data_IF_985609210947
#
_entry.id   IF_985609210947
#
_cell.length_a   1.000
_cell.length_b   1.000
_cell.length_c   1.000
_cell.angle_alpha   90.00
_cell.angle_beta   90.00
_cell.angle_gamma   90.00
#
_symmetry.space_group_name_H-M   'P 1'
#
loop_
_entity.id
_entity.type
_entity.pdbx_description
1 polymer ?
#
# COMPACT_ATOMS: atom_id res chain seq x y z
N UNK A 1 17.51 0.80 4.16
CA UNK A 1 15.92 0.13 4.45
C UNK A 1 15.20 1.56 4.76
N UNK A 2 15.53 2.60 5.60
CA UNK A 2 14.47 3.49 6.17
C UNK A 2 14.06 4.68 5.03
N UNK A 3 15.59 4.53 4.52
CA UNK A 3 15.71 5.87 3.71
C UNK A 3 14.75 5.53 2.50
N UNK A 4 14.29 4.21 1.99
CA UNK A 4 13.79 3.78 0.14
C UNK A 4 12.06 3.68 1.20
N UNK A 5 11.72 3.98 2.90
CA UNK A 5 10.32 3.68 3.01
C UNK A 5 10.08 5.64 2.85
N UNK A 6 10.89 6.14 2.96
CA UNK A 6 10.50 7.67 3.35
C UNK A 6 10.59 8.31 1.73
N UNK A 7 11.07 7.46 0.81
CA UNK A 7 11.19 7.53 -1.01
C UNK A 7 10.00 7.19 -1.25
N UNK A 8 9.40 5.62 -0.71
CA UNK A 8 7.94 5.53 -1.14
C UNK A 8 6.67 6.45 -0.36
N UNK A 9 7.05 6.89 0.67
CA UNK A 9 5.94 8.14 1.34
C UNK A 9 6.04 9.38 0.48
N UNK A 10 7.22 10.25 0.42
CA UNK A 10 7.04 10.76 -0.72
C UNK A 10 5.98 9.90 -1.98
N UNK A 11 6.28 9.23 -2.61
CA UNK A 11 5.97 8.68 -3.85
C UNK A 11 4.63 8.66 -3.73
N UNK A 12 3.70 8.41 -2.70
CA UNK A 12 2.52 7.90 -2.07
C UNK A 12 2.18 9.32 -1.79
N UNK A 13 2.33 10.03 -1.62
CA UNK A 13 1.96 11.56 -1.56
C UNK A 13 1.48 12.33 -2.32
N UNK A 14 2.85 12.37 -3.48
CA UNK A 14 2.86 12.72 -4.96
C UNK A 14 1.26 12.48 -5.70
N UNK A 15 1.35 10.81 -5.28
CA UNK A 15 0.06 9.92 -5.96
C UNK A 15 -1.03 10.62 -5.61
N UNK A 16 -1.28 10.91 -4.18
CA UNK A 16 -2.43 11.36 -3.60
C UNK A 16 -2.80 12.71 -3.98
N UNK A 17 -1.88 13.64 -4.11
CA UNK A 17 -1.96 15.12 -4.73
C UNK A 17 -2.15 14.77 -5.99
N UNK A 18 -1.80 13.75 -7.17
CA UNK A 18 -2.38 13.99 -8.61
C UNK A 18 -3.78 13.30 -8.50
N UNK A 19 -4.42 12.52 -7.89
CA UNK A 19 -5.43 12.09 -8.03
C UNK A 19 -6.52 12.65 -7.33
N UNK A 20 -6.14 13.50 -6.70
CA UNK A 20 -7.35 14.16 -5.88
C UNK A 20 -8.33 14.18 -6.26
N UNK A 21 -9.79 13.65 -6.22
CA UNK A 21 -10.94 14.07 -6.56
C UNK A 21 -10.85 13.29 -7.93
N UNK A 22 -10.18 12.11 -8.38
CA UNK A 22 -10.11 12.04 -10.05
C UNK A 22 -9.99 10.36 -9.63
N UNK A 23 -10.40 9.48 -8.24
CA UNK A 23 -10.60 8.27 -8.07
C UNK A 23 -10.39 7.18 -8.89
N UNK A 24 -11.15 7.56 -10.00
CA UNK A 24 -12.26 6.28 -10.80
C UNK A 24 -11.35 6.64 -12.22
N UNK A 25 -10.48 7.19 -12.81
CA UNK A 25 -9.75 7.78 -13.88
C UNK A 25 -9.47 6.30 -14.28
N UNK A 26 -9.38 5.97 -15.47
CA UNK A 26 -9.03 4.93 -16.28
C UNK A 26 -7.16 5.42 -16.53
N UNK A 27 -6.33 4.71 -15.78
CA UNK A 27 -4.89 4.98 -16.25
C UNK A 27 -4.29 3.46 -16.85
N UNK A 28 -4.03 4.05 -18.27
CA UNK A 28 -3.64 2.92 -19.36
C UNK A 28 -1.93 3.30 -19.48
N UNK A 29 -1.55 2.20 -19.24
CA UNK A 29 -0.01 1.81 -19.60
C UNK A 29 0.49 0.53 -19.55
N UNK A 30 1.59 0.29 -20.43
CA UNK A 30 2.07 -1.02 -20.00
C UNK A 30 2.64 -1.26 -19.19
N UNK A 31 1.95 -2.33 -18.56
CA UNK A 31 2.58 -3.12 -17.02
C UNK A 31 3.86 -4.41 -17.73
N UNK A 32 4.69 -4.30 -16.65
CA UNK A 32 5.80 -5.28 -17.17
C UNK A 32 5.27 -6.71 -16.95
N UNK A 33 4.10 -6.69 -15.81
CA UNK A 33 3.98 -8.05 -15.98
C UNK A 33 2.34 -8.46 -16.95
N UNK A 34 2.04 -7.73 -17.89
CA UNK A 34 1.14 -8.14 -18.45
C UNK A 34 1.25 -7.71 -20.36
N UNK A 35 0.70 -8.83 -21.35
CA UNK A 35 0.72 -8.76 -22.63
C UNK A 35 -0.24 -7.33 -22.60
N UNK A 36 -1.65 -7.01 -22.18
CA UNK A 36 -2.09 -6.50 -22.60
C UNK A 36 -2.19 -5.07 -22.01
N UNK A 37 -2.32 -4.03 -22.07
CA UNK A 37 -2.84 -2.74 -21.44
C UNK A 37 -4.15 -2.82 -20.44
N UNK A 38 -3.78 -2.83 -19.15
CA UNK A 38 -5.27 -2.81 -18.53
C UNK A 38 -5.56 -1.27 -18.03
N UNK A 39 -7.13 -0.94 -17.69
CA UNK A 39 -7.71 0.35 -17.45
C UNK A 39 -7.44 -0.23 -15.75
N UNK A 40 -6.76 0.33 -14.92
CA UNK A 40 -6.70 0.74 -13.84
C UNK A 40 -7.08 1.54 -12.87
N UNK A 41 -7.75 1.96 -12.01
CA UNK A 41 -8.04 3.21 -11.67
C UNK A 41 -7.42 3.83 -10.13
N UNK A 42 -6.81 4.47 -10.31
CA UNK A 42 -6.27 5.14 -9.19
C UNK A 42 -6.77 4.47 -8.03
N UNK A 43 -7.66 4.70 -7.71
CA UNK A 43 -8.61 4.01 -6.50
C UNK A 43 -7.97 2.40 -6.10
N UNK A 44 -8.21 1.84 -7.12
CA UNK A 44 -8.15 0.17 -7.68
C UNK A 44 -6.64 -0.07 -7.15
N UNK A 45 -5.78 1.10 -7.67
CA UNK A 45 -4.36 0.86 -7.07
C UNK A 45 -3.55 1.00 -5.57
N UNK A 46 -4.12 2.07 -5.48
CA UNK A 46 -4.13 2.67 -4.07
C UNK A 46 -4.64 1.37 -2.79
N UNK A 47 -5.99 0.73 -3.21
CA UNK A 47 -6.19 -0.11 -2.26
C UNK A 47 -5.68 -1.50 -2.29
N UNK A 48 -5.27 -1.60 -3.90
CA UNK A 48 -4.60 -2.63 -3.67
C UNK A 48 -2.92 -2.63 -2.87
N UNK A 49 -2.40 -1.88 -2.81
CA UNK A 49 -1.36 -1.73 -2.25
C UNK A 49 -1.55 -1.47 -0.54
N UNK A 50 -2.22 -0.64 -0.32
CA UNK A 50 -2.47 -0.81 1.23
C UNK A 50 -2.41 -2.21 1.51
N UNK A 51 -3.58 -3.08 0.67
CA UNK A 51 -4.77 -4.26 1.57
C UNK A 51 -2.69 -5.23 1.17
N UNK A 52 -2.45 -5.19 1.01
CA UNK A 52 -1.29 -5.80 0.38
C UNK A 52 0.13 -5.59 1.35
N UNK A 53 0.01 -4.58 1.68
CA UNK A 53 1.16 -4.12 2.84
C UNK A 53 0.75 -4.41 3.79
N UNK A 54 -0.87 -4.36 4.61
CA UNK A 54 -1.63 -5.33 5.54
C UNK A 54 -1.34 -6.97 5.76
N UNK A 55 -1.38 -7.69 4.35
CA UNK A 55 -1.31 -8.72 4.29
C UNK A 55 0.05 -9.46 4.63
N UNK A 56 1.55 -8.93 4.38
CA UNK A 56 2.75 -9.06 4.63
C UNK A 56 3.04 -8.31 6.25
N UNK A 57 2.27 -7.31 6.60
CA UNK A 57 2.50 -7.48 7.78
C UNK A 57 2.03 -8.46 8.96
N UNK A 58 0.86 -9.14 8.41
CA UNK A 58 0.36 -10.47 9.02
C UNK A 58 1.00 -11.18 9.25
N UNK A 59 1.56 -11.58 7.58
CA UNK A 59 2.76 -12.84 8.15
C UNK A 59 4.09 -12.51 8.84
N UNK A 60 4.67 -11.42 9.28
CA UNK A 60 5.78 -10.69 10.19
C UNK A 60 5.26 -10.96 11.51
N UNK A 61 4.08 -10.28 11.66
CA UNK A 61 3.11 -10.69 13.48
C UNK A 61 3.70 -12.11 13.45
N UNK A 62 2.86 -13.22 12.48
CA UNK A 62 2.77 -14.31 13.09
C UNK A 62 4.37 -15.13 13.25
N UNK A 63 5.31 -14.62 12.59
CA UNK A 63 6.62 -15.35 12.21
C UNK A 63 7.33 -14.57 13.58
N UNK A 64 7.14 -13.51 14.02
CA UNK A 64 7.48 -12.80 15.37
C UNK A 64 7.13 -13.90 16.14
N UNK A 65 5.45 -13.90 16.78
CA UNK A 65 5.15 -14.88 17.86
C UNK A 65 5.45 -16.29 17.72
N UNK A 66 5.86 -16.77 16.61
CA UNK A 66 6.82 -18.07 16.32
C UNK A 66 8.16 -18.16 16.87
N UNK A 67 8.65 -16.91 16.78
CA UNK A 67 10.19 -16.71 17.08
C UNK A 67 10.21 -16.48 18.61
N UNK A 68 8.81 -16.39 19.64
CA UNK A 68 8.64 -15.71 21.07
C UNK A 68 8.77 -14.46 21.25
N UNK A 69 8.80 -13.91 20.32
CA UNK A 69 8.49 -12.37 20.48
C UNK A 69 7.12 -11.54 20.58
N UNK A 70 7.29 -10.57 21.02
CA UNK A 70 5.62 -9.84 21.33
C UNK A 70 5.96 -8.44 20.03
N UNK A 71 4.96 -9.02 19.20
CA UNK A 71 4.86 -8.42 17.90
C UNK A 71 4.10 -6.85 18.36
N UNK A 72 4.71 -5.51 18.10
CA UNK A 72 4.18 -4.36 17.93
C UNK A 72 2.48 -4.59 18.11
N UNK A 73 1.87 -3.38 18.28
CA UNK A 73 0.22 -3.41 18.46
C UNK A 73 -0.41 -3.22 16.94
N UNK A 74 -0.94 -4.17 16.27
CA UNK A 74 -1.38 -3.67 15.00
C UNK A 74 -3.24 -3.05 14.79
N UNK A 75 -3.32 -2.70 15.88
CA UNK A 75 -4.79 -2.59 15.76
C UNK A 75 -4.71 -1.14 15.17
N UNK A 76 -5.99 -0.70 14.52
CA UNK A 76 -5.68 0.75 13.62
C UNK A 76 -6.75 1.56 15.06
N UNK A 77 -6.06 2.94 15.30
CA UNK A 77 -6.53 3.26 16.75
C UNK A 77 -7.62 4.18 15.66
N UNK A 78 -8.83 4.78 16.67
CA UNK A 78 -9.78 5.34 15.96
C UNK A 78 -8.81 7.08 15.71
N UNK A 79 -9.10 7.90 15.11
CA UNK A 79 -9.05 8.95 15.14
C UNK A 79 -9.66 10.01 15.89
N UNK A 80 -9.00 10.07 17.24
CA UNK A 80 -9.54 11.10 18.04
C UNK A 80 -10.02 10.53 19.47
N UNK A 81 -9.20 9.32 20.04
CA UNK A 81 -8.70 8.65 21.89
C UNK A 81 -7.25 9.07 21.76
#
# INVERSE_FOLDING_TARGET
>A
MRKVFNEVDNLVEEFLREFEGRWEIAITGPVPWQEEADDLTPLWLYTHVITHEFHHKGQIVSMSRQLGYTPADTDLIEPGK
#
